data_IF_330778790390
#
_entry.id   IF_330778790390
#
_cell.length_a   1.000
_cell.length_b   1.000
_cell.length_c   1.000
_cell.angle_alpha   90.00
_cell.angle_beta   90.00
_cell.angle_gamma   90.00
#
_symmetry.space_group_name_H-M   'P 1'
#
loop_
_entity.id
_entity.type
_entity.pdbx_description
1 polymer ?
#
# COMPACT_ATOMS: atom_id res chain seq x y z
N UNK A 1 6.08 1.43 -3.79
CA UNK A 1 4.87 1.98 -4.43
C UNK A 1 3.74 1.61 -3.39
N UNK A 2 3.07 3.10 -3.56
CA UNK A 2 2.22 3.26 -2.40
C UNK A 2 1.03 4.17 -2.94
N UNK A 3 -0.27 4.54 -1.97
CA UNK A 3 -1.06 5.44 -2.48
C UNK A 3 -1.00 6.70 -1.69
N UNK A 4 -0.99 7.77 -2.05
CA UNK A 4 -0.79 8.84 -2.00
C UNK A 4 -1.77 8.99 -0.58
N UNK A 5 -2.12 9.55 0.52
CA UNK A 5 -3.06 9.91 0.91
C UNK A 5 -2.06 9.82 3.04
N UNK A 6 -2.96 10.78 3.69
CA UNK A 6 -2.90 11.06 5.05
C UNK A 6 -3.80 10.54 5.82
N UNK A 7 -3.30 9.59 7.22
CA UNK A 7 -4.09 9.39 8.10
C UNK A 7 -4.22 10.45 9.51
N UNK A 8 -3.25 11.16 9.32
CA UNK A 8 -3.25 12.39 10.47
C UNK A 8 -3.21 13.61 9.86
N UNK A 9 -1.99 14.09 10.47
CA UNK A 9 -1.32 15.69 9.71
C UNK A 9 -0.93 15.29 8.02
N UNK A 10 -1.00 16.23 7.42
CA UNK A 10 -0.30 16.72 5.72
C UNK A 10 0.03 17.40 5.76
N UNK A 11 1.59 16.92 6.62
CA UNK A 11 3.24 18.00 6.36
C UNK A 11 3.51 18.16 5.22
N UNK A 12 3.40 16.78 4.54
CA UNK A 12 4.20 16.49 2.86
C UNK A 12 3.10 16.54 1.99
N UNK A 13 1.68 17.96 2.24
CA UNK A 13 0.75 18.05 1.18
C UNK A 13 -0.39 17.52 1.48
N UNK A 14 -1.26 17.26 0.28
CA UNK A 14 -2.51 16.79 0.67
C UNK A 14 -3.47 17.38 1.70
N UNK A 15 -4.47 16.78 2.07
CA UNK A 15 -5.66 17.41 3.47
C UNK A 15 -5.26 16.28 4.47
N UNK A 16 -5.48 17.00 5.64
CA UNK A 16 -5.79 16.03 6.59
C UNK A 16 -6.82 14.74 7.10
N UNK A 17 -6.20 14.00 7.35
CA UNK A 17 -7.33 12.85 7.59
C UNK A 17 -7.79 12.19 6.27
N UNK A 18 -7.27 12.40 5.72
CA UNK A 18 -7.99 11.81 4.33
C UNK A 18 -6.72 11.31 3.38
N UNK A 19 -7.39 9.89 3.38
CA UNK A 19 -7.20 8.85 2.07
C UNK A 19 -7.70 9.55 0.60
N UNK A 20 -6.72 9.17 -0.26
CA UNK A 20 -7.30 8.74 -1.97
C UNK A 20 -7.82 7.29 -2.03
N UNK A 21 -8.68 7.29 -3.21
CA UNK A 21 -8.59 5.71 -3.77
C UNK A 21 -7.91 5.34 -4.26
N UNK A 22 -7.69 4.26 -4.04
CA UNK A 22 -6.67 2.94 -4.17
C UNK A 22 -7.03 2.00 -5.14
N UNK A 23 -6.27 1.15 -5.73
CA UNK A 23 -6.44 0.19 -6.57
C UNK A 23 -5.45 -0.94 -6.56
N UNK A 24 -5.52 -1.88 -5.42
CA UNK A 24 -5.16 -2.97 -4.65
C UNK A 24 -4.57 -3.62 -6.00
N UNK A 25 -5.53 -4.62 -6.88
CA UNK A 25 -5.12 -5.52 -8.28
C UNK A 25 -3.90 -4.80 -8.78
N UNK A 26 -4.30 -3.33 -9.68
CA UNK A 26 -3.53 -2.69 -10.55
C UNK A 26 -2.51 -2.51 -9.84
N UNK A 27 -2.57 -2.33 -8.28
CA UNK A 27 -0.96 -2.45 -7.58
C UNK A 27 -0.03 -3.29 -7.42
N UNK A 28 -0.64 -4.38 -7.01
CA UNK A 28 0.33 -5.70 -7.07
C UNK A 28 0.49 -5.93 -8.62
N UNK A 29 -0.43 -5.92 -9.40
CA UNK A 29 0.28 -6.14 -10.79
C UNK A 29 1.13 -5.68 -11.39
N UNK A 30 1.64 -3.92 -11.33
CA UNK A 30 3.13 -3.30 -11.63
C UNK A 30 3.45 -3.99 -10.76
N UNK A 31 3.61 -4.15 -9.31
CA UNK A 31 4.56 -4.45 -8.48
C UNK A 31 5.30 -5.85 -8.80
N UNK A 32 4.50 -6.73 -9.12
CA UNK A 32 4.81 -8.28 -9.58
C UNK A 32 5.80 -7.85 -10.96
N UNK A 33 5.17 -7.29 -11.81
CA UNK A 33 6.14 -7.01 -12.98
C UNK A 33 7.12 -6.07 -12.48
N UNK A 34 7.34 -5.37 -11.52
CA UNK A 34 8.61 -4.04 -11.44
C UNK A 34 9.72 -5.67 -11.02
N UNK A 35 9.38 -6.29 -10.04
CA UNK A 35 9.70 -7.32 -9.93
C UNK A 35 10.71 -8.40 -10.29
N UNK A 36 9.86 -9.09 -11.20
CA UNK A 36 9.90 -10.17 -12.56
C UNK A 36 10.77 -9.12 -13.64
N UNK A 37 10.86 -7.97 -13.85
CA UNK A 37 11.54 -7.19 -14.68
C UNK A 37 13.30 -7.28 -13.94
N UNK A 38 12.70 -6.31 -13.00
CA UNK A 38 14.42 -6.16 -12.35
C UNK A 38 15.02 -7.53 -12.03
N UNK A 39 14.82 -8.39 -12.11
CA UNK A 39 15.59 -10.13 -12.35
C UNK A 39 15.39 -10.61 -13.60
N UNK A 40 14.34 -9.95 -14.40
CA UNK A 40 15.11 -10.58 -15.93
C UNK A 40 16.02 -10.08 -16.73
N UNK A 41 16.18 -8.67 -16.17
CA UNK A 41 17.54 -7.74 -16.68
C UNK A 41 18.60 -7.32 -15.88
N UNK A 42 18.30 -8.13 -15.12
CA UNK A 42 19.74 -8.21 -14.19
C UNK A 42 20.23 -6.86 -13.17
N UNK A 43 19.22 -5.88 -12.89
CA UNK A 43 19.37 -5.06 -11.60
C UNK A 43 19.31 -5.38 -10.56
N UNK A 44 18.36 -6.31 -10.46
CA UNK A 44 18.19 -7.14 -9.06
C UNK A 44 18.07 -6.67 -7.81
N UNK A 45 17.29 -5.19 -8.65
CA UNK A 45 16.49 -4.27 -7.17
C UNK A 45 15.42 -4.86 -6.75
N UNK A 46 15.51 -4.74 -5.44
CA UNK A 46 14.09 -5.40 -4.02
C UNK A 46 12.83 -4.22 -5.20
N UNK A 47 11.57 -4.98 -5.83
CA UNK A 47 10.53 -4.31 -5.66
C UNK A 47 10.06 -4.63 -4.19
N UNK A 48 9.13 -3.02 -3.37
CA UNK A 48 8.37 -3.07 -2.46
C UNK A 48 7.28 -2.38 -2.46
N UNK A 49 6.19 -2.55 -1.51
CA UNK A 49 5.47 -1.41 -1.04
C UNK A 49 5.65 -0.23 0.13
N UNK A 50 5.45 0.94 0.06
CA UNK A 50 5.57 1.56 1.31
C UNK A 50 3.83 2.05 1.91
N UNK A 51 3.81 2.50 2.85
CA UNK A 51 2.48 2.56 3.85
C UNK A 51 1.98 3.90 3.09
N UNK A 52 0.53 4.26 3.12
CA UNK A 52 0.17 5.59 2.77
C UNK A 52 0.62 6.72 3.18
N UNK A 53 1.25 7.32 2.65
CA UNK A 53 1.40 8.84 2.90
C UNK A 53 1.66 9.52 2.40
N UNK A 54 1.52 11.25 2.43
CA UNK A 54 1.92 12.51 1.69
C UNK A 54 0.99 12.91 0.75
N UNK A 55 0.59 13.65 0.24
CA UNK A 55 -0.08 14.50 -0.70
C UNK A 55 0.03 13.64 -2.52
N UNK A 56 -0.50 14.32 -3.19
CA UNK A 56 -1.92 15.31 -3.33
C UNK A 56 -2.87 14.30 -2.68
N UNK A 57 -4.14 15.01 -2.30
CA UNK A 57 -5.41 14.93 -2.59
C UNK A 57 -5.94 14.88 -3.84
N UNK A 58 -6.69 13.83 -4.34
CA UNK A 58 -7.67 13.56 -5.57
C UNK A 58 -8.77 13.19 -5.37
N UNK A 59 -9.90 13.32 -6.21
CA UNK A 59 -10.80 12.51 -6.33
C UNK A 59 -10.65 11.51 -7.43
N UNK A 60 -9.70 11.45 -8.25
CA UNK A 60 -9.85 9.61 -9.12
C UNK A 60 -8.68 8.85 -8.40
N UNK A 61 -8.88 7.55 -8.47
CA UNK A 61 -7.78 6.89 -8.02
C UNK A 61 -6.51 7.06 -8.50
N UNK A 62 -5.64 7.02 -7.16
CA UNK A 62 -4.18 7.10 -7.52
C UNK A 62 -2.86 6.20 -6.59
N UNK A 63 -1.92 6.42 -7.62
CA UNK A 63 -1.16 5.41 -6.78
C UNK A 63 0.51 6.04 -7.45
N UNK A 64 1.78 5.96 -6.39
CA UNK A 64 2.76 6.33 -6.87
C UNK A 64 3.76 5.00 -7.17
N UNK A 65 4.69 5.04 -8.46
CA UNK A 65 4.96 4.26 -9.01
C UNK A 65 6.95 4.68 -8.86
N UNK A 66 7.73 4.09 -8.09
CA UNK A 66 8.46 5.48 -7.89
C UNK A 66 10.41 4.23 -7.85
N UNK A 67 11.03 5.12 -8.01
CA UNK A 67 12.61 4.87 -8.28
C UNK A 67 13.37 5.84 -7.39
N UNK A 68 14.28 4.39 -6.18
CA UNK A 68 15.25 5.08 -5.14
C UNK A 68 16.10 4.27 -4.62
N UNK A 69 17.17 5.20 -3.75
CA UNK A 69 16.49 6.18 -2.92
C UNK A 69 17.28 7.39 -2.92
N UNK A 70 18.27 7.32 -3.68
CA UNK A 70 19.46 8.65 -4.20
C UNK A 70 18.92 8.73 -5.71
N UNK A 71 19.65 9.80 -6.14
CA UNK A 71 19.78 10.77 -7.66
C UNK A 71 20.53 9.77 -8.09
N UNK A 72 21.29 8.76 -7.65
CA UNK A 72 22.16 7.76 -8.63
C UNK A 72 21.30 6.97 -9.13
N UNK A 73 19.79 6.52 -8.36
CA UNK A 73 19.31 5.34 -8.43
C UNK A 73 18.26 6.20 -9.39
N UNK A 74 17.92 7.68 -9.41
CA UNK A 74 17.15 8.17 -10.06
C UNK A 74 17.19 8.23 -11.67
N UNK A 75 18.86 8.57 -11.60
CA UNK A 75 19.25 8.88 -13.14
C UNK A 75 19.58 7.64 -13.41
N UNK A 76 19.24 6.00 -13.09
CA UNK A 76 19.33 4.71 -13.95
C UNK A 76 18.21 4.37 -14.61
N UNK A 77 18.88 4.71 -16.07
CA UNK A 77 18.02 4.18 -17.32
C UNK A 77 17.24 2.98 -17.21
N UNK A 78 18.17 2.14 -16.91
CA UNK A 78 17.75 0.78 -16.86
C UNK A 78 16.59 0.45 -15.67
N UNK A 79 16.39 0.66 -14.23
CA UNK A 79 15.22 0.85 -13.92
C UNK A 79 13.93 1.91 -14.30
N UNK A 80 14.35 3.03 -14.91
CA UNK A 80 13.47 4.17 -15.59
C UNK A 80 12.72 2.90 -16.77
N UNK A 81 13.13 2.17 -17.40
CA UNK A 81 12.51 1.38 -18.28
C UNK A 81 12.06 -0.05 -17.86
N UNK A 82 12.44 -0.05 -16.73
CA UNK A 82 11.89 -1.56 -15.98
C UNK A 82 10.36 -1.20 -15.40
N UNK A 83 10.39 0.15 -14.64
CA UNK A 83 9.29 0.98 -13.89
C UNK A 83 8.59 1.09 -15.34
N UNK A 84 8.68 2.15 -16.47
CA UNK A 84 7.95 2.29 -17.38
C UNK A 84 6.69 0.98 -18.10
N UNK A 85 7.70 0.31 -18.47
CA UNK A 85 7.24 -1.33 -18.80
C UNK A 85 6.56 -2.15 -17.82
N UNK A 86 6.73 -2.27 -16.38
CA UNK A 86 6.01 -2.70 -15.20
C UNK A 86 4.50 -1.71 -15.49
N UNK A 87 4.65 -0.23 -15.21
CA UNK A 87 3.36 0.15 -15.58
C UNK A 87 2.50 -0.11 -16.71
N UNK A 88 3.16 -0.21 -17.51
CA UNK A 88 2.54 -0.68 -19.07
C UNK A 88 1.96 -1.83 -18.84
N UNK A 89 2.37 -2.84 -18.45
CA UNK A 89 2.30 -4.19 -18.52
C UNK A 89 0.83 -4.08 -17.26
N UNK A 90 1.30 -4.00 -15.97
CA UNK A 90 0.29 -4.19 -14.58
C UNK A 90 -0.85 -3.19 -15.16
N UNK A 91 -1.09 -2.32 -15.56
CA UNK A 91 -2.34 -1.14 -16.11
C UNK A 91 -3.29 -2.33 -17.11
N UNK A 92 -2.48 -2.99 -18.26
CA UNK A 92 -3.07 -3.83 -18.93
C UNK A 92 -3.81 -5.86 -18.46
N UNK A 93 -3.41 -5.54 -17.34
CA UNK A 93 -3.45 -6.71 -16.68
C UNK A 93 -4.83 -6.69 -16.19
N UNK A 94 -5.80 -7.68 -16.48
CA UNK A 94 -6.98 -8.12 -15.99
C UNK A 94 -7.03 -8.68 -14.95
N UNK A 95 -5.77 -9.13 -14.29
CA UNK A 95 -5.51 -10.14 -13.23
C UNK A 95 -6.37 -9.78 -11.91
N UNK A 96 -7.26 -9.93 -11.29
CA UNK A 96 -8.01 -9.72 -9.52
C UNK A 96 -7.39 -10.23 -8.93
N UNK A 97 -7.27 -10.31 -7.58
CA UNK A 97 -6.99 -10.84 -6.12
C UNK A 97 -7.92 -9.86 -5.03
N UNK A 98 -8.20 -10.71 -4.63
CA UNK A 98 -8.65 -10.21 -2.73
C UNK A 98 -7.87 -8.83 -2.48
N UNK A 99 -8.84 -7.93 -1.76
CA UNK A 99 -8.36 -7.00 -1.25
C UNK A 99 -8.28 -6.88 0.22
N UNK A 100 -7.06 -6.82 0.94
CA UNK A 100 -7.03 -6.63 1.70
C UNK A 100 -6.36 -5.58 2.57
N UNK A 101 -6.44 -4.83 3.34
CA UNK A 101 -5.97 -3.57 4.45
C UNK A 101 -4.86 -4.10 4.95
N UNK A 102 -4.33 -3.05 5.45
CA UNK A 102 -3.12 -3.30 6.24
C UNK A 102 -2.49 -2.61 7.20
N UNK A 103 -2.25 -3.19 8.47
CA UNK A 103 -1.93 -2.07 9.80
C UNK A 103 -0.93 -2.32 10.44
N UNK A 104 -0.27 -1.86 10.67
CA UNK A 104 1.69 -1.75 11.40
C UNK A 104 2.56 -1.78 11.02
N UNK A 105 3.47 -1.97 11.18
CA UNK A 105 4.93 -2.12 10.66
C UNK A 105 5.63 -0.61 10.53
N UNK A 106 6.86 -0.30 9.62
CA UNK A 106 7.16 0.92 9.37
C UNK A 106 7.28 1.47 7.85
N UNK A 107 7.73 2.19 7.50
CA UNK A 107 7.72 2.98 6.04
C UNK A 107 7.36 2.06 4.59
N UNK A 108 8.15 1.43 4.79
CA UNK A 108 8.75 0.08 3.73
C UNK A 108 7.37 -1.29 3.70
N UNK A 109 6.73 -1.02 4.84
CA UNK A 109 5.35 -1.84 4.61
C UNK A 109 6.13 -3.45 4.98
N UNK A 110 7.09 -4.30 5.62
CA UNK A 110 7.94 -5.07 5.15
C UNK A 110 7.61 -6.18 5.31
N UNK A 111 6.43 -6.35 5.87
CA UNK A 111 5.80 -7.40 6.69
C UNK A 111 4.72 -7.52 5.45
N UNK A 112 4.29 -6.72 4.55
CA UNK A 112 3.28 -6.85 3.64
C UNK A 112 4.07 -7.22 2.21
N UNK A 113 5.34 -7.07 1.82
CA UNK A 113 5.88 -6.92 0.69
C UNK A 113 6.01 -8.71 0.27
N UNK A 114 5.83 -9.64 0.98
CA UNK A 114 5.53 -11.29 0.34
C UNK A 114 4.53 -11.15 -0.13
N UNK A 115 2.87 -10.77 0.33
CA UNK A 115 1.88 -10.73 -0.18
C UNK A 115 2.00 -10.13 -1.60
N UNK A 116 2.52 -9.30 -1.66
CA UNK A 116 2.23 -8.44 -3.24
C UNK A 116 3.53 -9.33 -4.18
N UNK A 117 4.49 -9.47 -4.03
CA UNK A 117 5.42 -9.74 -4.64
C UNK A 117 5.03 -11.47 -5.38
N UNK A 118 4.03 -11.89 -4.67
CA UNK A 118 4.08 -13.49 -4.82
C UNK A 118 2.88 -13.71 -4.07
N UNK A 119 1.59 -13.52 -3.34
CA UNK A 119 0.59 -14.24 -2.88
C UNK A 119 -0.10 -14.07 -3.28
N UNK A 120 -1.09 -14.69 -3.42
CA UNK A 120 -2.50 -14.74 -3.64
C UNK A 120 -3.99 -13.45 -3.42
N UNK A 121 -3.20 -12.31 -2.67
CA UNK A 121 -3.88 -11.41 -2.27
C UNK A 121 -3.95 -10.23 -2.79
N UNK A 122 -4.46 -8.77 -2.43
CA UNK A 122 -3.50 -7.71 -2.82
C UNK A 122 -3.93 -6.92 -1.40
N UNK A 123 -2.97 -6.09 -1.47
CA UNK A 123 -2.92 -4.94 -0.20
C UNK A 123 -3.54 -3.43 -1.38
N UNK A 124 -4.56 -3.22 0.26
CA UNK A 124 -5.14 -1.60 -0.01
C UNK A 124 -4.11 -0.35 0.79
N UNK A 125 -5.17 0.02 1.58
CA UNK A 125 -4.57 0.78 1.99
C UNK A 125 -4.07 0.70 3.09
N UNK A 126 -2.46 0.59 3.87
CA UNK A 126 -1.77 0.71 4.86
C UNK A 126 -1.28 1.78 5.81
N UNK A 127 -2.12 1.53 7.09
CA UNK A 127 -2.15 2.50 8.28
C UNK A 127 -0.36 2.05 8.87
N UNK A 128 0.33 2.44 8.69
CA UNK A 128 1.92 2.43 9.53
C UNK A 128 1.67 2.66 11.31
N UNK A 129 2.56 1.98 12.09
CA UNK A 129 2.13 2.46 13.34
C UNK A 129 2.02 3.41 13.33
N UNK A 130 3.15 4.30 13.80
CA UNK A 130 3.12 5.53 14.03
C UNK A 130 1.81 6.78 13.96
N UNK A 131 0.50 6.10 13.13
CA UNK A 131 -0.56 6.65 12.54
C UNK A 131 -1.52 5.80 13.29
N UNK A 132 -1.47 4.70 14.35
CA UNK A 132 -2.64 4.54 14.92
C UNK A 132 -2.93 4.86 16.07
N UNK A 133 -2.47 6.10 16.58
CA UNK A 133 -3.03 6.90 17.11
C UNK A 133 -3.94 7.97 16.48
N UNK A 134 -4.07 8.67 15.14
CA UNK A 134 -4.72 8.62 14.34
C UNK A 134 -6.05 8.07 13.91
N UNK A 135 -5.68 6.80 13.81
CA UNK A 135 -6.80 5.56 13.13
C UNK A 135 -8.05 5.65 14.17
N UNK A 136 -9.28 6.20 13.19
CA UNK A 136 -10.63 5.65 14.21
C UNK A 136 -11.86 5.81 13.27
N UNK A 137 -12.59 5.41 13.70
CA UNK A 137 -13.93 4.71 12.97
C UNK A 137 -13.94 5.54 11.44
N UNK A 138 -13.55 6.82 11.17
CA UNK A 138 -13.79 7.69 10.18
C UNK A 138 -12.65 7.42 9.60
N UNK A 139 -11.53 7.43 9.67
CA UNK A 139 -10.75 6.32 8.87
C UNK A 139 -10.55 5.30 8.49
N UNK A 140 -10.77 4.33 9.19
CA UNK A 140 -11.84 2.98 8.71
C UNK A 140 -12.80 3.00 7.56
N UNK A 141 -13.61 3.94 7.48
CA UNK A 141 -14.99 4.29 6.82
C UNK A 141 -14.16 4.41 5.31
N UNK A 142 -13.19 5.19 5.46
CA UNK A 142 -12.43 6.11 3.97
C UNK A 142 -11.55 4.68 4.04
N UNK A 143 -10.76 4.33 4.45
CA UNK A 143 -9.95 3.09 3.99
C UNK A 143 -11.15 2.04 3.03
N UNK A 144 -11.82 1.98 3.78
CA UNK A 144 -13.08 0.99 3.31
C UNK A 144 -13.81 1.24 1.86
N UNK A 145 -14.06 2.64 1.82
CA UNK A 145 -14.80 2.99 0.61
C UNK A 145 -13.72 3.69 -0.16
N UNK A 146 -12.84 4.01 -0.12
CA UNK A 146 -11.85 4.64 -0.95
C UNK A 146 -10.76 3.53 -1.24
N UNK A 147 -11.52 2.69 -2.44
CA UNK A 147 -10.94 1.50 -2.79
C UNK A 147 -11.78 1.23 -4.17
N UNK A 148 -11.23 0.75 -5.29
CA UNK A 148 -11.52 0.62 -6.29
C UNK A 148 -12.37 -0.74 -6.32
N UNK A 149 -12.03 -1.62 -5.12
CA UNK A 149 -11.99 -2.95 -4.78
C UNK A 149 -12.76 -3.05 -3.14
N UNK A 150 -13.89 -4.01 -3.39
CA UNK A 150 -14.25 -4.06 -1.55
C UNK A 150 -13.31 -4.88 -0.97
N UNK A 151 -12.69 -4.47 0.61
CA UNK A 151 -11.58 -5.29 0.97
C UNK A 151 -12.19 -6.34 1.68
N UNK A 152 -11.76 -7.49 1.47
CA UNK A 152 -12.42 -8.80 2.38
C UNK A 152 -11.93 -9.19 3.40
N UNK A 153 -10.95 -8.07 3.88
CA UNK A 153 -10.32 -8.17 5.29
C UNK A 153 -9.23 -7.91 5.39
N UNK A 154 -8.85 -7.53 6.84
CA UNK A 154 -7.58 -7.00 7.32
C UNK A 154 -6.29 -7.98 7.71
N UNK A 155 -5.18 -7.09 7.09
CA UNK A 155 -3.67 -8.19 7.93
C UNK A 155 -3.42 -7.08 8.59
N UNK A 156 -3.00 -8.01 10.25
CA UNK A 156 -2.45 -7.30 11.13
C UNK A 156 -1.20 -7.37 11.48
N UNK A 157 0.40 -6.52 11.14
CA UNK A 157 1.77 -6.99 11.29
C UNK A 157 1.25 -6.61 13.15
N UNK A 158 1.67 -8.42 13.64
CA UNK A 158 1.25 -8.40 14.98
C UNK A 158 2.54 -8.27 15.70
N UNK A 159 3.66 -7.92 15.28
CA UNK A 159 4.69 -7.43 15.78
C UNK A 159 5.39 -5.85 15.44
N UNK A 160 5.15 -5.51 14.57
CA UNK A 160 4.99 -4.12 14.36
C UNK A 160 3.59 -3.06 14.54
N UNK A 161 3.00 -3.77 15.71
CA UNK A 161 1.80 -3.00 16.77
C UNK A 161 2.36 -3.25 18.05
N UNK A 162 2.04 -2.02 18.77
CA UNK A 162 1.91 -2.43 20.14
C UNK A 162 0.67 -3.00 20.88
N UNK A 163 0.58 -3.32 22.00
CA UNK A 163 -0.83 -4.42 22.60
C UNK A 163 -1.76 -3.20 22.93
N UNK A 164 -2.02 -2.31 22.96
CA UNK A 164 -2.95 -1.31 23.00
C UNK A 164 -3.22 -1.01 21.78
N UNK A 165 -2.59 -0.46 20.71
CA UNK A 165 -2.25 -0.31 19.26
C UNK A 165 -3.08 -1.32 18.48
N UNK A 166 -2.88 -2.94 18.88
CA UNK A 166 -3.63 -3.54 18.07
C UNK A 166 -5.14 -3.35 18.48
N UNK A 167 -5.21 -3.37 19.82
CA UNK A 167 -6.50 -3.80 20.48
C UNK A 167 -7.55 -3.08 19.51
N UNK A 168 -7.25 -1.21 19.45
CA UNK A 168 -7.61 -0.59 18.81
C UNK A 168 -8.02 -0.99 17.87
N UNK A 169 -7.27 -1.40 16.89
CA UNK A 169 -7.15 -1.85 15.44
C UNK A 169 -8.66 -3.17 15.38
N UNK A 170 -8.16 -3.97 16.30
CA UNK A 170 -9.26 -4.80 16.15
C UNK A 170 -10.34 -4.71 16.54
N UNK A 171 -10.64 -3.80 17.48
CA UNK A 171 -12.11 -3.36 18.03
C UNK A 171 -13.29 -2.59 16.82
N UNK A 172 -12.23 -1.44 16.17
CA UNK A 172 -12.80 -1.34 15.51
C UNK A 172 -13.31 -1.92 13.97
N UNK A 173 -12.09 -2.83 13.30
CA UNK A 173 -12.47 -3.83 12.62
C UNK A 173 -13.60 -5.08 12.94
N UNK A 174 -13.83 -5.25 14.02
CA UNK A 174 -15.18 -6.10 15.11
C UNK A 174 -16.16 -5.41 14.77
N UNK A 175 -16.23 -3.77 15.26
CA UNK A 175 -17.16 -3.62 15.21
C UNK A 175 -17.82 -3.05 13.78
N UNK A 176 -17.16 -3.01 12.73
CA UNK A 176 -17.48 -3.19 11.34
C UNK A 176 -17.70 -4.06 10.36
N UNK A 177 -17.76 -5.47 11.57
CA UNK A 177 -18.16 -6.76 10.88
C UNK A 177 -16.55 -7.09 9.69
N UNK A 178 -15.77 -6.39 9.93
CA UNK A 178 -14.50 -7.06 9.17
C UNK A 178 -13.57 -8.24 9.40
N UNK A 179 -13.46 -9.12 9.11
CA UNK A 179 -12.47 -10.19 9.49
C UNK A 179 -10.83 -9.65 9.12
N UNK A 180 -10.39 -10.67 10.10
CA UNK A 180 -9.12 -9.67 10.66
C UNK A 180 -8.12 -11.11 10.58
N UNK A 181 -6.63 -11.43 9.83
CA UNK A 181 -5.74 -12.39 10.72
C UNK A 181 -4.28 -11.62 10.90
N UNK A 182 -3.39 -12.18 11.42
CA UNK A 182 -2.07 -11.75 11.55
C UNK A 182 -1.44 -11.75 10.63
N UNK A 183 -0.65 -11.38 10.16
CA UNK A 183 0.20 -11.22 9.19
C UNK A 183 1.92 -11.89 9.07
#
# INVERSE_FOLDING_TARGET
MHVPGNWGNADLGGLPSTLNTCAPSTMKNILCEMNKLSQKRELNWPASLEVDHHGPTLSSPILFAEIGSSEEEWNNELAGEIAANAIMQGLASDKEFPAYLGFGGMHYASKFNGYETGGDISLSHILPKYHVSSFDKEMLAQALSKCTQKAEGALIDWKGLGGEERQKVISLLEEEGMNWKKA
#
